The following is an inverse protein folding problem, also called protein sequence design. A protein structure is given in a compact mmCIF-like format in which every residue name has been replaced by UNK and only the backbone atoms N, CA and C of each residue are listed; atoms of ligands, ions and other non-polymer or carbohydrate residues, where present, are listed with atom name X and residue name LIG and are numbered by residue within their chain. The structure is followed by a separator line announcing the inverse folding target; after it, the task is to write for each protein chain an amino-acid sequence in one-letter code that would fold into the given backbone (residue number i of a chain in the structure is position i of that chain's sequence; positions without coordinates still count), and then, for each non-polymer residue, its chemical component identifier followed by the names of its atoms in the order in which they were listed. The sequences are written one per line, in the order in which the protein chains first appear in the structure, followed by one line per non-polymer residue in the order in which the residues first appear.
data_IF_301428633891
#
_entry.id   IF_301428633891
#
_cell.length_a   1.000
_cell.length_b   1.000
_cell.length_c   1.000
_cell.angle_alpha   90.00
_cell.angle_beta   90.00
_cell.angle_gamma   90.00
#
_symmetry.space_group_name_H-M   'P 1'
#
loop_
_entity.id
_entity.type
_entity.pdbx_description
1 polymer ?
#
# COMPACT_ATOMS: atom_id res chain seq x y z
N UNK A 1 -31.78 -23.50 20.76
CA UNK A 1 -30.48 -23.31 19.98
C UNK A 1 -30.52 -23.01 18.15
N UNK A 2 -31.54 -21.66 18.10
CA UNK A 2 -31.16 -21.45 16.74
C UNK A 2 -29.79 -20.84 15.93
N UNK A 3 -29.31 -22.61 14.92
CA UNK A 3 -28.48 -22.10 14.49
C UNK A 3 -29.24 -20.87 13.35
N UNK A 4 -28.67 -19.55 13.49
CA UNK A 4 -28.83 -18.88 12.21
C UNK A 4 -27.98 -18.99 11.01
N UNK A 5 -28.63 -19.57 10.38
CA UNK A 5 -27.94 -19.83 8.71
C UNK A 5 -27.13 -18.77 8.53
N UNK A 6 -26.02 -18.71 7.62
CA UNK A 6 -25.27 -17.95 6.95
C UNK A 6 -26.28 -16.85 6.03
N UNK A 7 -26.59 -15.56 6.71
CA UNK A 7 -26.74 -14.43 6.20
C UNK A 7 -25.05 -13.86 6.17
N UNK A 8 -24.06 -14.45 5.42
CA UNK A 8 -22.94 -13.68 5.35
C UNK A 8 -23.48 -12.37 4.54
N UNK A 9 -22.91 -11.84 4.86
CA UNK A 9 -22.91 -10.04 5.00
C UNK A 9 -22.18 -9.92 4.16
N UNK A 10 -22.28 -9.76 2.71
CA UNK A 10 -21.53 -10.15 1.04
C UNK A 10 -20.90 -8.37 1.27
N UNK A 11 -22.10 -7.38 1.79
CA UNK A 11 -20.92 -6.33 1.93
C UNK A 11 -19.68 -6.35 2.70
N UNK A 12 -20.01 -6.88 3.60
CA UNK A 12 -18.43 -7.31 4.46
C UNK A 12 -17.72 -8.01 3.95
N UNK A 13 -18.23 -8.91 3.03
CA UNK A 13 -16.83 -9.93 2.54
C UNK A 13 -16.55 -9.38 1.63
N UNK A 14 -17.14 -7.95 0.50
CA UNK A 14 -16.08 -6.83 -0.37
C UNK A 14 -15.04 -6.05 0.32
N UNK A 15 -15.84 -5.63 1.34
CA UNK A 15 -15.22 -4.51 2.20
C UNK A 15 -13.76 -4.98 2.50
N UNK A 16 -13.52 -6.32 3.10
CA UNK A 16 -12.79 -7.05 3.70
C UNK A 16 -11.64 -7.31 2.28
N UNK A 17 -12.07 -7.39 1.37
CA UNK A 17 -11.58 -8.05 0.28
C UNK A 17 -10.90 -6.67 -0.52
N UNK A 18 -11.57 -5.56 -0.81
CA UNK A 18 -10.92 -4.15 -0.89
C UNK A 18 -10.11 -3.46 0.11
N UNK A 19 -9.80 -4.12 1.16
CA UNK A 19 -8.93 -4.19 2.18
C UNK A 19 -7.55 -4.62 1.52
N UNK A 20 -7.89 -5.90 1.21
CA UNK A 20 -7.09 -7.11 0.99
C UNK A 20 -6.17 -6.53 -0.34
N UNK A 21 -6.53 -5.44 -1.01
CA UNK A 21 -5.82 -4.35 -1.75
C UNK A 21 -4.46 -4.29 -1.46
N UNK A 22 -4.35 -3.41 0.09
CA UNK A 22 -3.38 -3.19 0.70
C UNK A 22 -2.28 -4.68 1.17
N UNK A 23 -2.63 -5.92 0.96
CA UNK A 23 -2.17 -6.67 1.34
C UNK A 23 -0.62 -6.61 0.77
N UNK A 24 0.04 -7.89 1.80
CA UNK A 24 1.81 -8.05 1.46
C UNK A 24 1.49 -8.93 -0.31
N UNK A 25 0.63 -9.95 -0.15
CA UNK A 25 0.48 -10.56 -1.50
C UNK A 25 0.09 -9.43 -2.78
N UNK A 26 -0.76 -8.90 -2.81
CA UNK A 26 -1.18 -7.93 -3.69
C UNK A 26 0.08 -6.82 -4.39
N UNK A 27 1.32 -6.31 -2.84
CA UNK A 27 2.51 -5.70 -2.83
C UNK A 27 3.08 -6.48 -3.80
N UNK A 28 3.58 -7.73 -3.53
CA UNK A 28 4.43 -8.41 -4.06
C UNK A 28 4.07 -8.67 -5.75
N UNK A 29 3.17 -8.91 -6.51
CA UNK A 29 2.29 -9.00 -7.60
C UNK A 29 3.02 -7.60 -7.96
N UNK A 30 2.51 -6.27 -7.61
CA UNK A 30 3.13 -4.97 -8.27
C UNK A 30 4.61 -5.10 -8.29
N UNK A 31 5.52 -5.43 -7.41
CA UNK A 31 7.00 -5.90 -7.42
C UNK A 31 6.74 -6.80 -8.67
N UNK A 32 6.77 -7.72 -8.85
CA UNK A 32 6.93 -8.85 -9.97
C UNK A 32 7.01 -8.09 -11.16
N UNK A 33 5.15 -7.51 -11.24
CA UNK A 33 4.64 -7.07 -12.74
C UNK A 33 5.93 -6.10 -13.36
N UNK A 34 6.61 -4.94 -12.09
CA UNK A 34 7.27 -4.13 -12.59
C UNK A 34 8.75 -4.29 -13.12
N UNK A 35 8.57 -5.75 -12.24
CA UNK A 35 10.59 -6.29 -12.77
C UNK A 35 10.44 -7.02 -14.17
N UNK A 36 9.19 -7.24 -14.87
CA UNK A 36 9.01 -7.59 -16.11
C UNK A 36 9.50 -6.78 -17.09
N UNK A 37 9.09 -5.46 -16.29
CA UNK A 37 10.08 -4.43 -17.12
C UNK A 37 10.78 -4.11 -16.77
N UNK A 38 11.70 -2.95 -17.65
CA UNK A 38 12.93 -2.89 -16.51
C UNK A 38 12.69 -1.41 -16.41
N UNK A 39 12.11 -1.70 -14.83
CA UNK A 39 11.32 -0.33 -14.07
C UNK A 39 11.99 -0.34 -13.18
N UNK A 40 13.59 -0.69 -12.88
CA UNK A 40 14.02 -0.59 -11.60
C UNK A 40 13.80 0.47 -10.64
N UNK A 41 13.84 1.69 -11.16
CA UNK A 41 13.55 3.00 -10.05
C UNK A 41 12.69 3.06 -9.64
N UNK A 42 11.02 2.33 -9.90
CA UNK A 42 9.87 2.39 -9.23
C UNK A 42 10.38 0.72 -8.64
N UNK A 43 10.82 -0.31 -8.91
CA UNK A 43 10.69 -1.16 -7.80
C UNK A 43 11.64 -0.68 -6.58
N UNK A 44 12.73 0.17 -7.34
CA UNK A 44 13.80 0.26 -5.76
C UNK A 44 12.61 1.38 -4.84
N UNK A 45 11.94 2.35 -5.42
CA UNK A 45 10.90 3.38 -4.66
C UNK A 45 10.27 2.14 -3.47
N UNK A 46 9.15 1.05 -4.19
CA UNK A 46 8.69 0.72 -3.64
C UNK A 46 8.91 -0.48 -2.29
N UNK A 47 10.45 -1.02 -2.52
CA UNK A 47 11.11 -1.24 -2.02
C UNK A 47 11.60 -0.52 -0.66
N UNK A 48 12.33 0.10 -0.72
CA UNK A 48 12.73 1.34 -0.39
C UNK A 48 11.90 1.65 1.04
N UNK A 49 10.70 2.13 0.44
CA UNK A 49 9.37 2.60 1.05
C UNK A 49 8.84 1.41 2.06
N UNK A 50 8.79 0.28 1.36
CA UNK A 50 8.08 -1.16 1.99
C UNK A 50 9.21 -1.53 3.43
N UNK A 51 10.84 -1.61 2.84
CA UNK A 51 11.30 -1.81 4.30
C UNK A 51 11.68 -0.72 4.90
N UNK A 52 11.26 0.67 4.97
CA UNK A 52 11.12 1.92 5.83
C UNK A 52 10.02 1.28 6.82
N UNK A 53 9.09 1.50 5.93
CA UNK A 53 7.37 0.94 6.35
C UNK A 53 7.47 0.20 7.60
N UNK A 54 8.03 -1.25 7.49
CA UNK A 54 8.41 -2.50 7.96
C UNK A 54 8.82 -1.96 9.39
N UNK A 55 9.86 -1.51 9.65
CA UNK A 55 10.94 -0.59 10.49
C UNK A 55 9.84 -0.03 11.57
N UNK A 56 9.08 1.15 10.51
CA UNK A 56 8.25 1.60 11.69
C UNK A 56 7.28 0.66 12.24
N UNK A 57 6.66 0.17 11.47
CA UNK A 57 5.72 -0.74 11.79
C UNK A 57 6.04 -1.26 12.86
N UNK A 58 7.27 -1.98 13.38
CA UNK A 58 7.67 -2.47 14.86
C UNK A 58 7.40 -1.65 15.80
N UNK A 59 7.74 -0.56 15.96
CA UNK A 59 7.87 0.65 17.00
C UNK A 59 6.38 1.45 17.43
N UNK A 60 5.12 1.33 16.06
CA UNK A 60 4.28 1.98 15.92
C UNK A 60 2.89 1.12 15.10
N UNK A 61 2.32 0.44 16.04
CA UNK A 61 1.01 -0.29 15.60
C UNK A 61 0.35 0.67 14.78
N UNK A 62 -0.35 0.02 14.02
CA UNK A 62 -1.05 0.94 12.82
C UNK A 62 -1.78 0.01 11.68
N UNK A 63 -2.55 0.22 10.37
CA UNK A 63 -2.98 -0.76 9.75
C UNK A 63 -2.67 -0.79 8.68
N UNK A 64 -1.47 -1.76 8.58
CA UNK A 64 -0.62 -2.17 7.82
C UNK A 64 -1.43 -2.25 6.22
N UNK A 65 -2.24 -2.64 5.69
CA UNK A 65 -3.05 -2.67 4.85
C UNK A 65 -3.28 -1.49 4.30
N UNK A 66 -3.77 -0.39 5.04
CA UNK A 66 -3.83 1.43 4.55
C UNK A 66 -2.49 2.00 4.16
N UNK A 67 -1.52 1.49 4.94
CA UNK A 67 0.05 1.97 4.96
C UNK A 67 0.41 2.09 3.84
N UNK A 68 0.42 0.21 3.57
CA UNK A 68 1.13 -0.34 2.17
C UNK A 68 0.31 0.27 0.94
N UNK A 69 -1.35 0.18 1.07
CA UNK A 69 -2.06 0.17 0.00
C UNK A 69 -1.61 2.10 -0.63
N UNK A 70 -1.62 2.91 0.36
CA UNK A 70 -0.70 4.50 0.04
C UNK A 70 0.29 4.12 -0.12
N UNK A 71 1.01 3.46 0.19
CA UNK A 71 2.81 3.38 -0.86
C UNK A 71 2.51 2.96 -2.04
N UNK A 72 1.81 1.76 -2.59
CA UNK A 72 1.52 1.31 -3.66
C UNK A 72 0.36 2.49 -4.76
N UNK A 73 -0.37 3.09 -4.41
CA UNK A 73 -1.37 4.09 -4.70
C UNK A 73 -0.40 5.28 -5.13
N UNK A 74 0.43 5.91 -3.94
CA UNK A 74 1.06 6.89 -4.23
C UNK A 74 2.26 7.06 -6.10
N UNK A 75 3.05 5.47 -5.44
CA UNK A 75 4.04 5.28 -6.84
C UNK A 75 3.45 4.86 -7.65
N UNK A 76 2.82 4.20 -7.93
CA UNK A 76 1.92 3.81 -9.23
C UNK A 76 1.61 5.12 -9.69
N UNK A 77 1.09 5.71 -8.95
CA UNK A 77 0.14 7.41 -9.85
C UNK A 77 1.49 7.73 -10.08
N UNK A 78 2.59 8.02 -9.50
CA UNK A 78 4.14 8.35 -10.27
C UNK A 78 4.30 7.82 -11.31
N UNK A 79 4.58 6.76 -11.22
CA UNK A 79 5.14 5.87 -11.96
C UNK A 79 4.39 6.04 -14.03
N UNK A 80 2.76 5.63 -13.35
CA UNK A 80 2.14 5.86 -14.80
C UNK A 80 1.79 7.28 -15.05
N UNK A 81 2.11 8.19 -14.50
CA UNK A 81 1.83 9.44 -14.75
C UNK A 81 0.10 10.14 -15.39
N UNK A 82 -0.23 9.40 -15.26
CA UNK A 82 -1.71 9.67 -16.47
C UNK A 82 -2.57 9.85 -15.74
N UNK A 83 -3.53 11.12 -15.68
CA UNK A 83 -4.33 12.13 -14.66
C UNK A 83 -5.94 10.59 -14.85
N UNK A 84 -6.34 10.21 -15.62
CA UNK A 84 -7.23 9.10 -15.48
C UNK A 84 -6.82 7.53 -14.23
N UNK A 85 -5.44 7.80 -14.49
CA UNK A 85 -4.98 6.20 -13.34
C UNK A 85 -4.82 6.64 -12.31
N UNK A 86 -4.61 8.16 -12.07
CA UNK A 86 -4.20 8.94 -10.61
C UNK A 86 -5.71 8.81 -10.32
N UNK A 87 -6.92 9.46 -10.78
CA UNK A 87 -8.41 9.39 -10.88
C UNK A 87 -8.87 7.80 -10.08
N UNK A 88 -8.37 7.08 -10.44
CA UNK A 88 -9.06 5.55 -9.97
C UNK A 88 -7.60 4.81 -9.16
N UNK A 89 -6.54 5.24 -9.46
CA UNK A 89 -6.21 4.82 -8.02
C UNK A 89 -6.23 5.70 -6.72
N UNK A 90 -6.19 6.89 -6.66
CA UNK A 90 -6.99 7.93 -5.12
C UNK A 90 -8.45 7.16 -5.28
N UNK A 91 -9.62 6.65 -6.11
CA UNK A 91 -10.79 6.08 -5.68
C UNK A 91 -10.65 4.65 -4.92
N UNK A 92 -9.65 4.46 -5.55
CA UNK A 92 -9.45 2.84 -5.01
C UNK A 92 -8.70 2.81 -3.66
N UNK A 93 -8.29 3.69 -3.95
CA UNK A 93 -7.06 4.09 -1.81
C UNK A 93 -8.35 4.59 -0.85
N UNK A 94 -8.97 5.55 -1.64
CA UNK A 94 -10.22 6.06 -0.80
C UNK A 94 -11.50 4.77 -0.26
N UNK A 95 -11.16 3.89 -1.15
CA UNK A 95 -12.60 2.97 -1.25
C UNK A 95 -11.95 2.00 0.06
N UNK A 96 -10.75 1.50 0.04
CA UNK A 96 -9.56 0.62 1.38
C UNK A 96 -10.00 1.37 2.46
N UNK A 97 -9.65 2.67 2.73
CA UNK A 97 -10.22 3.53 4.01
C UNK A 97 -11.68 3.72 4.17
N UNK A 98 -12.09 3.41 3.44
CA UNK A 98 -13.81 3.79 3.64
C UNK A 98 -14.33 2.17 3.89
N UNK A 99 -13.65 1.05 3.55
CA UNK A 99 -14.19 0.01 3.71
C UNK A 99 -13.27 -0.66 4.84
N UNK A 100 -12.17 -0.29 5.37
CA UNK A 100 -11.85 -0.30 6.73
C UNK A 100 -12.33 0.03 8.02
N UNK A 101 -12.86 1.60 7.81
CA UNK A 101 -13.64 1.87 8.49
C UNK A 101 -15.28 1.41 8.44
N UNK A 102 -15.79 0.88 8.13
CA UNK A 102 -17.09 -0.02 7.82
C UNK A 102 -16.74 -1.17 8.47
N UNK A 103 -15.82 -1.72 8.37
CA UNK A 103 -15.47 -2.97 9.06
C UNK A 103 -15.11 -2.78 10.71
N UNK A 104 -15.26 -1.53 11.07
CA UNK A 104 -14.88 -1.39 12.51
C UNK A 104 -13.52 -1.14 12.79
N UNK A 105 -12.70 -1.12 11.92
CA UNK A 105 -11.49 -1.05 12.68
C UNK A 105 -10.92 0.20 13.08
N UNK A 106 -10.21 0.32 14.52
CA UNK A 106 -9.53 0.94 15.18
C UNK A 106 -9.16 2.56 14.29
N UNK A 107 -10.12 3.04 13.87
CA UNK A 107 -10.15 4.42 13.44
C UNK A 107 -8.42 5.69 13.78
N UNK A 108 -7.82 5.14 14.69
CA UNK A 108 -6.22 5.68 15.09
C UNK A 108 -5.79 4.97 14.16
N UNK A 109 -5.59 3.88 14.38
CA UNK A 109 -5.04 2.85 13.59
C UNK A 109 -4.71 2.91 11.84
N UNK A 110 -5.79 3.63 11.74
CA UNK A 110 -6.29 3.68 10.10
C UNK A 110 -5.08 5.08 9.71
N UNK A 111 -5.88 6.03 10.84
CA UNK A 111 -4.69 7.36 10.51
C UNK A 111 -3.42 7.43 10.51
N UNK A 112 -3.08 6.48 11.96
CA UNK A 112 -1.69 6.07 11.92
C UNK A 112 -1.18 5.53 10.72
N UNK A 113 -1.61 4.88 10.18
CA UNK A 113 -1.45 3.97 8.63
C UNK A 113 -1.40 4.77 7.40
N UNK A 114 -2.13 5.54 7.69
CA UNK A 114 -2.34 7.05 6.40
C UNK A 114 -0.57 7.73 7.27
N UNK A 115 -0.26 7.90 8.32
CA UNK A 115 1.09 8.76 8.24
C UNK A 115 2.23 8.59 8.17
N UNK A 116 2.25 6.81 8.77
CA UNK A 116 3.45 5.69 8.37
C UNK A 116 3.70 5.95 6.89
N UNK A 117 2.32 5.14 6.07
CA UNK A 117 2.41 5.22 4.82
C UNK A 117 2.78 6.39 3.86
N UNK A 118 2.52 7.92 4.36
CA UNK A 118 2.93 8.99 3.50
C UNK A 118 4.33 9.16 4.11
N UNK A 119 4.89 8.67 5.28
CA UNK A 119 6.44 8.95 5.35
C UNK A 119 7.46 8.20 4.78
N UNK A 120 7.07 7.11 4.63
CA UNK A 120 7.73 5.64 3.67
C UNK A 120 7.17 6.05 2.50
N UNK A 121 6.62 6.71 1.85
CA UNK A 121 6.57 6.99 0.42
C UNK A 121 7.23 8.19 -0.02
N UNK A 122 7.47 9.34 1.04
CA UNK A 122 8.49 10.67 1.31
C UNK A 122 9.80 10.71 1.00
N UNK A 123 9.87 9.38 2.09
CA UNK A 123 11.66 8.22 2.14
C UNK A 123 12.00 7.82 1.23
N UNK A 124 10.94 6.51 0.75
CA UNK A 124 11.14 5.84 -0.63
C UNK A 124 11.71 7.01 -1.91
N UNK A 125 10.81 7.48 -1.96
CA UNK A 125 10.79 8.88 -3.20
C UNK A 125 12.63 9.40 -3.40
N UNK A 126 13.00 10.03 -2.40
CA UNK A 126 14.45 10.94 -2.13
C UNK A 126 15.68 9.65 -1.29
N UNK A 127 15.33 8.96 -1.10
CA UNK A 127 16.38 7.45 -1.19
C UNK A 127 16.35 6.52 -1.76
N UNK A 128 15.46 6.22 -2.92
CA UNK A 128 15.73 5.12 -3.80
C UNK A 128 17.02 5.65 -5.09
N UNK A 129 16.52 7.03 -5.47
CA UNK A 129 17.69 7.16 -6.40
C UNK A 129 18.71 7.01 -6.24
N UNK A 130 18.95 7.53 -4.88
CA UNK A 130 20.58 7.61 -3.88
C UNK A 130 20.95 5.89 -3.57
N UNK A 131 20.30 5.16 -3.31
CA UNK A 131 20.68 3.32 -3.39
C UNK A 131 20.83 3.11 -4.51
N UNK A 132 20.07 3.48 -5.83
CA UNK A 132 20.19 2.82 -7.38
C UNK A 132 21.99 3.27 -7.86
N UNK A 133 22.34 4.83 -7.00
CA UNK A 133 23.39 5.37 -7.83
C UNK A 133 24.68 4.43 -7.05
N UNK A 134 24.40 4.27 -5.86
CA UNK A 134 25.44 3.57 -4.75
C UNK A 134 25.35 1.98 -5.39
N UNK A 135 24.86 1.44 -5.95
CA UNK A 135 24.52 0.28 -6.79
C UNK A 135 25.28 0.06 -8.11
N UNK A 136 25.51 1.22 -8.76
CA UNK A 136 26.17 1.37 -10.36
C UNK A 136 27.14 1.50 -9.50
N UNK A 137 27.73 2.05 -8.78
CA UNK A 137 28.79 2.32 -8.20
C UNK A 137 30.25 1.35 -7.71
N UNK A 138 29.14 0.71 -7.18
CA UNK A 138 30.00 -0.73 -6.76
C UNK A 138 29.76 -2.02 -7.82
N UNK A 139 29.52 -1.14 -8.82
CA UNK A 139 29.31 -2.69 -10.41
C UNK A 139 30.29 -1.74 -11.86
#
# INVERSE_FOLDING_TARGET
MKKKGADRNWKQEIARDTVALGGLAFYILVIARALIAPYYNFVAQLLVALVLFFILSLFIKCDDHIARGLILAAFTILFYNVRIFTIFAVAIFALMVASSLYIERNSIKIIKGIILGTISVFVGYYLAPTVINLFNIIW
#
